data_IF_742911642591
#
_entry.id   IF_742911642591
#
_cell.length_a   1.000
_cell.length_b   1.000
_cell.length_c   1.000
_cell.angle_alpha   90.00
_cell.angle_beta   90.00
_cell.angle_gamma   90.00
#
_symmetry.space_group_name_H-M   'P 1'
#
loop_
_entity.id
_entity.type
_entity.pdbx_description
1 polymer ?
#
# COMPACT_ATOMS: atom_id res chain seq x y z
N UNK A 1 -1.49 7.24 4.61
CA UNK A 1 0.11 7.91 4.58
C UNK A 1 0.48 7.42 3.31
N UNK A 2 1.83 7.79 2.44
CA UNK A 2 2.52 7.41 1.76
C UNK A 2 3.90 7.97 1.66
N UNK A 3 4.97 6.94 2.00
CA UNK A 3 6.32 7.11 2.40
C UNK A 3 7.35 6.66 0.65
N UNK A 4 7.41 7.88 0.33
CA UNK A 4 8.79 7.45 -0.76
C UNK A 4 10.60 7.51 -0.58
N UNK A 5 10.93 6.46 -0.92
CA UNK A 5 12.41 6.36 -0.56
C UNK A 5 13.06 6.12 -2.44
N UNK A 6 13.17 7.21 -3.04
CA UNK A 6 13.98 7.34 -4.28
C UNK A 6 15.14 6.51 -4.38
N UNK A 7 16.05 5.67 -5.05
CA UNK A 7 16.73 5.01 -5.13
C UNK A 7 17.12 4.61 -6.90
N UNK A 8 17.76 5.56 -7.37
CA UNK A 8 18.32 5.73 -8.59
C UNK A 8 16.77 5.41 -9.92
N UNK A 9 16.71 4.23 -10.56
CA UNK A 9 15.59 4.40 -11.78
C UNK A 9 14.32 3.57 -10.68
N UNK A 10 14.61 3.21 -9.53
CA UNK A 10 13.46 2.42 -8.82
C UNK A 10 12.95 3.54 -7.61
N UNK A 11 12.01 3.39 -6.89
CA UNK A 11 11.75 4.06 -5.76
C UNK A 11 10.77 2.98 -4.75
N UNK A 12 11.69 2.84 -3.42
CA UNK A 12 10.79 2.15 -2.30
C UNK A 12 9.67 2.71 -1.67
N UNK A 13 8.28 2.45 -2.44
CA UNK A 13 6.78 3.33 -1.59
C UNK A 13 6.26 2.69 -0.82
N UNK A 14 6.40 3.41 0.50
CA UNK A 14 5.53 2.38 1.57
C UNK A 14 4.19 3.20 1.77
N UNK A 15 3.35 2.42 1.75
CA UNK A 15 1.26 2.14 1.64
C UNK A 15 1.52 2.27 3.15
N UNK A 16 0.62 3.29 3.92
CA UNK A 16 0.68 3.05 5.39
C UNK A 16 -0.54 3.72 5.99
N UNK A 17 -1.56 3.25 6.67
CA UNK A 17 -2.72 3.51 7.17
C UNK A 17 -2.74 3.11 8.72
N UNK A 18 -3.19 4.11 9.59
CA UNK A 18 -4.08 4.38 11.27
C UNK A 18 -4.61 2.50 11.83
N UNK A 19 -4.14 1.81 12.11
CA UNK A 19 -4.93 0.91 12.78
C UNK A 19 -6.38 1.06 13.32
N UNK A 20 -6.62 2.18 13.83
CA UNK A 20 -8.01 2.35 14.28
C UNK A 20 -9.31 3.37 13.17
N UNK A 21 -8.77 3.96 11.93
CA UNK A 21 -9.22 4.20 10.72
C UNK A 21 -10.15 3.41 10.18
N UNK A 22 -9.09 1.91 10.03
CA UNK A 22 -9.93 0.65 9.16
C UNK A 22 -9.84 -0.15 10.04
N UNK A 23 -10.64 -0.94 10.28
CA UNK A 23 -10.81 -2.14 10.77
C UNK A 23 -10.69 -3.58 10.64
N UNK A 24 -11.40 -3.59 9.29
CA UNK A 24 -11.14 -4.48 8.42
C UNK A 24 -9.44 -4.83 7.65
N UNK A 25 -8.91 -5.62 7.05
CA UNK A 25 -7.67 -6.24 6.50
C UNK A 25 -8.01 -5.33 4.94
N UNK A 26 -6.91 -4.58 4.35
CA UNK A 26 -6.48 -3.79 3.78
C UNK A 26 -5.23 -4.20 2.41
N UNK A 27 -5.72 -4.11 1.39
CA UNK A 27 -4.86 -4.54 0.10
C UNK A 27 -4.14 -3.30 -0.71
N UNK A 28 -3.02 -2.49 -0.82
CA UNK A 28 -3.35 -1.88 -2.58
C UNK A 28 -2.98 -2.27 -3.13
N UNK A 29 -3.95 -1.86 -4.44
CA UNK A 29 -4.13 -2.59 -5.95
C UNK A 29 -3.25 -1.28 -6.39
N UNK A 30 -2.51 -1.67 -7.72
CA UNK A 30 -2.24 -0.65 -8.28
C UNK A 30 -2.30 -1.02 -10.02
N UNK A 31 -1.55 -0.22 -10.67
CA UNK A 31 -0.94 -0.72 -12.45
C UNK A 31 0.28 -1.85 -12.04
N UNK A 32 1.18 -1.47 -10.98
CA UNK A 32 2.25 -2.64 -10.90
C UNK A 32 1.81 -3.63 -10.27
N UNK A 33 0.58 -4.07 -9.76
CA UNK A 33 0.38 -5.41 -9.18
C UNK A 33 -0.84 -5.83 -10.09
N UNK A 34 -1.29 -5.43 -11.16
CA UNK A 34 -2.47 -5.37 -12.39
C UNK A 34 -3.72 -5.74 -11.34
N UNK A 35 -3.93 -4.59 -10.49
CA UNK A 35 -5.11 -4.21 -9.85
C UNK A 35 -5.68 -5.49 -8.81
N UNK A 36 -4.13 -6.56 -8.02
CA UNK A 36 -4.41 -7.54 -7.67
C UNK A 36 -4.44 -7.42 -6.29
N UNK A 37 -5.59 -7.95 -5.29
CA UNK A 37 -6.07 -7.60 -4.21
C UNK A 37 -5.45 -8.65 -3.28
N UNK A 38 -4.57 -9.62 -3.65
CA UNK A 38 -3.80 -10.81 -2.97
C UNK A 38 -2.13 -10.68 -2.78
N UNK A 39 -1.78 -9.91 -3.89
CA UNK A 39 -0.50 -9.33 -4.34
C UNK A 39 -0.13 -8.41 -2.76
N UNK A 40 -0.34 -7.66 -2.64
CA UNK A 40 0.10 -6.21 -1.52
C UNK A 40 -0.76 -6.20 -0.40
N UNK A 41 -1.35 -7.00 0.68
CA UNK A 41 -1.65 -6.95 1.90
C UNK A 41 -0.88 -6.09 2.84
N UNK A 42 -1.73 -4.86 3.24
CA UNK A 42 -0.98 -4.38 4.37
C UNK A 42 -0.85 -5.52 6.05
N UNK A 43 0.31 -5.31 6.35
CA UNK A 43 0.79 -5.75 7.53
C UNK A 43 0.24 -4.92 9.01
N UNK A 44 -0.38 -5.06 9.93
CA UNK A 44 -0.48 -4.75 11.40
C UNK A 44 1.37 -4.44 11.71
N UNK A 45 1.46 -2.61 12.62
CA UNK A 45 3.24 -2.59 12.95
C UNK A 45 2.74 -2.23 14.57
N UNK A 46 3.17 -2.55 15.48
CA UNK A 46 3.86 -2.13 16.47
C UNK A 46 3.51 -0.58 16.35
N UNK A 47 3.82 0.25 16.14
CA UNK A 47 3.42 1.46 15.77
C UNK A 47 2.12 2.22 15.70
N UNK A 48 1.10 1.93 15.31
CA UNK A 48 -0.24 1.63 15.46
C UNK A 48 -0.77 1.97 13.86
N UNK A 49 0.23 1.52 12.97
CA UNK A 49 -0.15 1.56 11.76
C UNK A 49 0.01 0.09 10.73
N UNK A 50 -0.91 0.12 9.91
CA UNK A 50 -0.73 -1.07 8.85
C UNK A 50 -0.34 -0.65 7.85
N UNK A 51 0.81 -1.34 7.22
CA UNK A 51 1.48 -0.74 6.21
C UNK A 51 2.40 -1.83 5.30
N UNK A 52 2.37 -1.75 3.75
CA UNK A 52 3.13 -2.61 3.07
C UNK A 52 4.31 -1.70 2.31
N UNK A 53 5.72 -2.47 1.70
CA UNK A 53 6.42 -1.84 1.13
C UNK A 53 6.39 -2.37 -0.23
N UNK A 54 6.50 -1.29 -1.33
CA UNK A 54 6.66 -1.97 -2.93
C UNK A 54 7.23 -1.18 -3.65
N UNK A 55 8.50 -2.26 -4.23
CA UNK A 55 9.43 -0.89 -4.97
C UNK A 55 8.64 -0.60 -6.85
N UNK A 56 9.14 0.24 -6.71
CA UNK A 56 8.25 0.47 -8.04
C UNK A 56 9.25 1.37 -9.14
N UNK A 57 9.65 1.30 -10.10
CA UNK A 57 10.18 2.13 -11.52
C UNK A 57 9.55 3.42 -11.03
N UNK A 58 10.72 4.47 -11.44
CA UNK A 58 10.89 5.70 -11.43
C UNK A 58 9.68 6.11 -12.72
N UNK A 59 8.08 6.72 -12.30
CA UNK A 59 7.28 6.96 -13.37
C UNK A 59 6.24 7.10 -12.60
N UNK A 60 4.85 7.77 -13.00
CA UNK A 60 3.23 7.42 -12.51
C UNK A 60 3.01 6.44 -12.42
N UNK A 61 2.64 6.22 -11.35
CA UNK A 61 1.74 4.79 -10.53
C UNK A 61 0.29 5.61 -10.40
N UNK A 62 -0.58 4.44 -10.14
CA UNK A 62 -1.94 4.41 -10.36
C UNK A 62 -2.21 3.73 -8.43
N UNK A 63 -2.87 3.66 -8.01
CA UNK A 63 -3.40 3.18 -6.81
C UNK A 63 -4.38 3.36 -6.18
N UNK A 64 -5.13 2.19 -5.22
CA UNK A 64 -6.09 2.44 -4.14
C UNK A 64 -5.89 1.35 -3.00
N UNK A 65 -6.57 1.80 -2.27
CA UNK A 65 -6.52 1.04 -0.78
C UNK A 65 -7.84 0.10 -1.59
N UNK A 66 -7.72 -0.96 -0.47
CA UNK A 66 -9.07 -2.30 -1.21
C UNK A 66 -9.17 -2.56 0.48
N UNK A 67 -10.48 -2.69 0.92
CA UNK A 67 -10.68 -2.78 1.67
C UNK A 67 -11.74 -4.32 1.55
N UNK A 68 -11.39 -5.60 2.65
CA UNK A 68 -12.40 -6.49 2.34
C UNK A 68 -14.09 -6.59 2.54
N UNK A 69 -14.17 -5.12 3.42
CA UNK A 69 -16.01 -4.55 3.92
C UNK A 69 -16.56 -4.42 2.48
N UNK A 70 -15.63 -3.65 1.60
CA UNK A 70 -15.88 -3.08 0.30
C UNK A 70 -16.32 -1.40 0.38
N UNK A 71 -15.45 -1.42 1.61
CA UNK A 71 -15.41 0.32 1.58
C UNK A 71 -14.18 0.67 0.91
N UNK A 72 -14.74 1.96 0.07
CA UNK A 72 -13.12 2.38 -0.76
C UNK A 72 -13.22 4.06 0.28
#
# INVERSE_FOLDING_TARGET
>A
MLKIQPAGSTAKVTFALPLDEVSCNVSVLGDFNGWDASAHPLKKRSNGTRSVSVELPAGEHRFKYFTESGGW
#
